data_IF_837741548927
#
_entry.id   IF_837741548927
#
_cell.length_a   1.000
_cell.length_b   1.000
_cell.length_c   1.000
_cell.angle_alpha   90.00
_cell.angle_beta   90.00
_cell.angle_gamma   90.00
#
_symmetry.space_group_name_H-M   'P 1'
#
loop_
_entity.id
_entity.type
_entity.pdbx_description
1 polymer ?
#
# COMPACT_ATOMS: atom_id res chain seq x y z
N UNK A 1 -16.92 21.69 -12.13
CA UNK A 1 -17.23 20.46 -12.31
C UNK A 1 -16.27 19.69 -11.64
N UNK A 2 -16.12 18.95 -10.75
CA UNK A 2 -15.90 18.41 -9.88
C UNK A 2 -14.60 17.13 -10.86
N UNK A 3 -13.28 17.48 -10.85
CA UNK A 3 -12.69 16.20 -11.47
C UNK A 3 -12.97 14.51 -11.00
N UNK A 4 -12.88 14.06 -12.15
CA UNK A 4 -12.81 12.99 -11.85
C UNK A 4 -11.34 12.19 -12.00
N UNK A 5 -11.08 11.21 -11.69
CA UNK A 5 -9.95 10.38 -11.02
C UNK A 5 -9.85 9.08 -10.55
N UNK A 6 -8.79 8.34 -10.94
CA UNK A 6 -8.55 6.87 -10.55
C UNK A 6 -7.42 7.15 -9.02
N UNK A 7 -8.42 6.49 -8.32
CA UNK A 7 -7.96 6.53 -6.73
C UNK A 7 -7.19 4.91 -6.83
N UNK A 8 -5.89 4.50 -6.49
CA UNK A 8 -5.32 3.43 -6.00
C UNK A 8 -5.37 2.78 -4.73
N UNK A 9 -6.20 1.77 -4.35
CA UNK A 9 -6.84 1.56 -3.24
C UNK A 9 -5.96 -0.02 -2.55
N UNK A 10 -5.46 0.17 -1.64
CA UNK A 10 -4.69 -1.06 -1.39
C UNK A 10 -4.43 -2.32 -0.26
N UNK A 11 -5.55 -1.44 0.68
CA UNK A 11 -6.06 -1.65 1.93
C UNK A 11 -5.28 -1.09 3.26
N UNK A 12 -3.63 -0.64 2.23
CA UNK A 12 -3.17 -0.24 3.39
C UNK A 12 -3.10 1.29 4.01
N UNK A 13 -2.45 1.78 5.30
CA UNK A 13 -2.37 2.87 5.90
C UNK A 13 -2.47 4.35 4.84
N UNK A 14 -1.78 4.27 4.13
CA UNK A 14 -1.56 5.54 2.66
C UNK A 14 -2.36 5.50 1.58
N UNK A 15 -2.91 4.68 0.92
CA UNK A 15 -3.97 4.34 0.29
C UNK A 15 -5.42 4.82 0.77
N UNK A 16 -5.39 4.06 2.26
CA UNK A 16 -6.97 4.49 2.81
C UNK A 16 -6.86 6.49 3.10
N UNK A 17 -6.02 7.02 3.73
CA UNK A 17 -5.94 7.97 3.79
C UNK A 17 -5.76 8.90 2.90
N UNK A 18 -5.26 8.51 1.78
CA UNK A 18 -5.63 8.96 0.87
C UNK A 18 -6.67 9.58 0.09
N UNK A 19 -7.55 8.41 0.32
CA UNK A 19 -9.08 8.10 -0.21
C UNK A 19 -9.86 9.11 1.02
N UNK A 20 -10.04 9.05 1.83
CA UNK A 20 -9.99 10.42 2.80
C UNK A 20 -9.59 11.80 2.44
N UNK A 21 -8.61 12.19 2.45
CA UNK A 21 -7.88 13.05 1.73
C UNK A 21 -8.64 13.83 0.53
N UNK A 22 -9.38 12.98 -0.43
CA UNK A 22 -9.35 13.05 -1.45
C UNK A 22 -11.21 13.03 -1.95
N UNK A 23 -11.42 12.67 -1.39
CA UNK A 23 -13.30 12.27 -1.29
C UNK A 23 -13.86 13.63 -1.37
N UNK A 24 -13.97 14.93 -0.83
CA UNK A 24 -14.38 16.13 -0.84
C UNK A 24 -13.77 16.60 -1.88
N UNK A 25 -13.28 16.33 -2.78
CA UNK A 25 -12.40 17.04 -3.58
C UNK A 25 -12.61 16.31 -5.12
N UNK A 26 -12.24 15.47 -5.33
CA UNK A 26 -12.62 14.66 -6.61
C UNK A 26 -13.83 13.53 -6.22
N UNK A 27 -14.26 13.04 -7.84
CA UNK A 27 -15.32 12.23 -7.73
C UNK A 27 -14.58 10.78 -8.23
N UNK A 28 -13.98 10.12 -7.17
CA UNK A 28 -12.89 9.05 -7.27
C UNK A 28 -13.41 7.75 -7.96
N UNK A 29 -12.51 6.74 -9.05
CA UNK A 29 -13.18 5.53 -8.88
C UNK A 29 -11.65 4.56 -8.91
N UNK A 30 -11.70 3.54 -7.60
CA UNK A 30 -11.30 2.69 -7.53
C UNK A 30 -10.59 1.62 -8.56
N UNK A 31 -9.00 1.58 -7.77
CA UNK A 31 -8.64 -0.02 -8.48
C UNK A 31 -8.17 -0.72 -7.26
N UNK A 32 -8.10 -2.20 -7.17
CA UNK A 32 -7.27 -2.85 -6.74
C UNK A 32 -6.87 -4.02 -7.36
N UNK A 33 -5.63 -4.33 -7.54
CA UNK A 33 -4.67 -5.36 -7.98
C UNK A 33 -4.53 -6.37 -6.83
N UNK A 34 -5.59 -7.87 -7.76
CA UNK A 34 -4.97 -8.83 -6.89
C UNK A 34 -4.34 -9.65 -7.47
N UNK A 35 -3.04 -10.10 -6.70
CA UNK A 35 -2.17 -11.23 -7.21
C UNK A 35 -2.09 -12.55 -6.53
N UNK A 36 -3.27 -12.91 -6.19
CA UNK A 36 -3.49 -13.69 -5.93
C UNK A 36 -2.49 -14.41 -3.94
N UNK A 37 -1.85 -13.08 -3.71
CA UNK A 37 -1.00 -13.57 -2.41
C UNK A 37 -1.73 -13.45 -1.07
N UNK A 38 -1.98 -14.73 0.00
CA UNK A 38 -2.61 -14.36 1.09
C UNK A 38 -3.12 -13.00 1.93
N UNK A 39 -2.26 -12.52 1.89
CA UNK A 39 -2.57 -11.04 2.60
C UNK A 39 -3.50 -10.03 2.08
N UNK A 40 -3.27 -10.46 0.61
CA UNK A 40 -4.36 -9.41 -0.09
C UNK A 40 -6.21 -10.03 0.25
N UNK A 41 -6.40 -10.79 1.04
CA UNK A 41 -7.47 -11.31 0.99
C UNK A 41 -8.47 -10.39 1.95
N UNK A 42 -7.37 -10.07 2.97
CA UNK A 42 -7.61 -9.14 3.94
C UNK A 42 -7.94 -7.77 3.54
N UNK A 43 -6.72 -7.45 2.65
CA UNK A 43 -6.81 -6.05 1.72
C UNK A 43 -7.70 -5.93 1.39
N UNK A 44 -8.38 -6.92 0.49
CA UNK A 44 -9.14 -6.73 -0.43
C UNK A 44 -10.49 -6.47 -0.06
N UNK A 45 -11.11 -7.79 1.33
CA UNK A 45 -12.44 -6.94 1.91
C UNK A 45 -12.17 -5.67 2.87
N UNK A 46 -11.34 -5.04 3.12
CA UNK A 46 -10.44 -3.79 3.74
C UNK A 46 -11.00 -2.67 2.37
N UNK A 47 -10.81 -2.96 1.75
CA UNK A 47 -10.64 -1.83 0.18
C UNK A 47 -12.00 -2.59 0.00
N UNK A 48 -13.49 -3.44 0.01
CA UNK A 48 -14.39 -3.15 -0.68
C UNK A 48 -15.33 -2.74 0.71
N UNK A 49 -14.92 -2.61 2.11
CA UNK A 49 -15.48 -1.81 3.00
C UNK A 49 -15.16 -0.38 2.96
N UNK A 50 -14.19 0.02 2.40
CA UNK A 50 -13.80 1.32 2.60
C UNK A 50 -14.32 1.71 0.96
N UNK A 51 -13.94 1.59 -0.05
CA UNK A 51 -15.13 1.78 -1.36
C UNK A 51 -16.43 2.16 -1.39
N UNK A 52 -17.39 1.18 -0.24
CA UNK A 52 -18.54 1.51 0.21
C UNK A 52 -18.98 2.58 0.94
N UNK A 53 -18.11 2.47 2.16
CA UNK A 53 -17.80 3.92 3.04
C UNK A 53 -17.71 5.30 2.18
N UNK A 54 -17.24 5.41 1.47
CA UNK A 54 -16.81 6.99 0.86
C UNK A 54 -17.82 6.84 -0.74
N UNK A 55 -18.22 5.93 -1.64
CA UNK A 55 -19.39 5.84 -2.68
C UNK A 55 -18.20 5.65 -3.94
N UNK A 56 -17.10 5.03 -3.70
CA UNK A 56 -16.08 4.96 -4.52
C UNK A 56 -16.37 3.59 -5.44
N UNK A 57 -16.40 3.77 -6.70
CA UNK A 57 -16.86 2.79 -7.49
C UNK A 57 -15.71 1.60 -7.86
N UNK A 58 -15.66 0.58 -7.50
CA UNK A 58 -14.37 -0.21 -7.15
C UNK A 58 -14.33 -1.08 -8.22
N UNK A 59 -13.05 -1.33 -9.60
CA UNK A 59 -12.94 -2.35 -10.02
C UNK A 59 -11.54 -3.27 -9.55
N UNK A 60 -11.61 -4.33 -9.73
CA UNK A 60 -10.79 -5.64 -8.96
C UNK A 60 -10.26 -6.46 -10.37
N UNK A 61 -9.04 -6.09 -10.67
CA UNK A 61 -7.99 -6.40 -11.31
C UNK A 61 -7.19 -7.75 -11.09
N UNK A 62 -7.68 -8.81 -11.89
CA UNK A 62 -6.72 -10.16 -10.80
C UNK A 62 -5.53 -10.28 -12.10
N UNK A 63 -4.67 -10.46 -11.40
CA UNK A 63 -3.48 -11.07 -11.91
C UNK A 63 -2.90 -12.15 -11.82
N UNK A 64 -3.68 -12.87 -10.30
CA UNK A 64 -3.19 -14.18 -9.70
C UNK A 64 -3.35 -15.13 -10.84
N UNK A 65 -3.83 -15.00 -11.75
CA UNK A 65 -3.56 -16.41 -12.83
C UNK A 65 -2.50 -15.84 -13.70
N UNK A 66 -1.61 -14.65 -13.77
CA UNK A 66 -0.73 -14.34 -14.52
C UNK A 66 0.69 -14.35 -13.75
N UNK A 67 0.21 -14.05 -12.48
CA UNK A 67 1.63 -14.29 -11.44
C UNK A 67 1.58 -15.91 -11.24
N UNK A 68 1.18 -16.65 -11.37
CA UNK A 68 1.22 -18.66 -11.70
C UNK A 68 1.34 -18.75 -12.43
N UNK A 69 1.64 -17.90 -13.73
CA UNK A 69 2.66 -18.67 -14.94
C UNK A 69 3.72 -18.10 -15.37
N UNK A 70 4.34 -17.82 -14.40
CA UNK A 70 5.99 -17.26 -14.34
C UNK A 70 6.54 -19.06 -13.30
N UNK A 71 6.86 -19.26 -14.02
CA UNK A 71 7.30 -20.62 -13.30
C UNK A 71 9.21 -20.83 -12.67
N UNK A 72 9.06 -19.43 -11.87
CA UNK A 72 9.49 -18.86 -11.08
C UNK A 72 9.71 -19.57 -9.55
N UNK A 73 10.83 -19.66 -9.00
CA UNK A 73 10.98 -19.69 -7.62
C UNK A 73 10.07 -18.92 -6.72
N UNK A 74 9.79 -19.06 -5.70
CA UNK A 74 8.48 -17.90 -5.37
C UNK A 74 9.12 -16.69 -4.39
N UNK A 75 10.73 -16.38 -4.24
CA UNK A 75 10.87 -15.65 -4.24
C UNK A 75 11.43 -14.90 -4.88
N UNK A 76 11.96 -15.29 -6.11
CA UNK A 76 12.80 -14.31 -7.50
C UNK A 76 11.79 -13.65 -8.03
N UNK A 77 9.96 -14.65 -8.19
CA UNK A 77 9.40 -13.76 -8.37
C UNK A 77 8.86 -12.75 -7.60
N UNK A 78 8.81 -12.63 -6.38
CA UNK A 78 8.37 -11.79 -5.66
C UNK A 78 8.98 -10.57 -6.03
N UNK A 79 10.61 -10.66 -5.84
CA UNK A 79 11.43 -9.46 -6.01
C UNK A 79 11.28 -9.11 -7.86
N UNK A 80 10.74 -9.66 -8.78
CA UNK A 80 10.52 -9.35 -9.58
C UNK A 80 9.52 -8.58 -10.08
N UNK A 81 8.70 -8.98 -9.43
CA UNK A 81 7.16 -8.48 -9.21
C UNK A 81 7.38 -7.10 -8.66
N UNK A 82 8.07 -6.90 -7.31
CA UNK A 82 8.09 -5.91 -7.02
C UNK A 82 8.67 -4.82 -7.28
N UNK A 83 9.49 -4.98 -8.21
CA UNK A 83 10.52 -3.88 -8.82
C UNK A 83 9.68 -3.18 -9.89
N UNK A 84 8.54 -3.88 -10.56
CA UNK A 84 7.78 -3.07 -11.85
C UNK A 84 6.29 -3.59 -11.67
N UNK A 85 6.08 -3.73 -10.13
CA UNK A 85 4.69 -3.84 -9.82
C UNK A 85 3.69 -2.36 -10.20
N UNK A 86 4.51 -1.45 -9.40
CA UNK A 86 3.65 0.00 -9.97
C UNK A 86 3.46 0.22 -11.42
N UNK A 87 4.31 -0.27 -12.09
CA UNK A 87 3.90 0.06 -13.48
C UNK A 87 2.91 -0.89 -14.39
N UNK A 88 2.71 -1.96 -13.69
CA UNK A 88 1.75 -3.09 -14.29
C UNK A 88 0.09 -2.02 -13.33
N UNK A 89 0.45 -1.90 -12.21
CA UNK A 89 -0.49 -1.16 -11.11
C UNK A 89 -0.87 -0.30 -11.99
N UNK A 90 -0.38 0.86 -12.48
CA UNK A 90 -1.07 2.28 -13.19
C UNK A 90 -1.04 1.82 -15.18
N UNK A 91 -0.63 1.14 -15.34
CA UNK A 91 -1.62 0.60 -16.43
C UNK A 91 -2.47 -0.03 -16.66
N UNK A 92 -2.77 -1.22 -15.70
CA UNK A 92 -4.35 -2.00 -15.58
C UNK A 92 -5.44 -0.86 -14.90
N UNK A 93 -4.50 -0.01 -14.34
CA UNK A 93 -5.59 1.24 -14.08
C UNK A 93 -6.26 2.03 -14.57
N UNK A 94 -5.12 2.54 -15.82
CA UNK A 94 -5.77 2.97 -16.52
C UNK A 94 -6.51 2.48 -18.14
N UNK A 95 -6.32 1.42 -18.17
CA UNK A 95 -6.72 -0.02 -18.78
C UNK A 95 -8.39 -0.24 -18.71
N UNK A 96 -8.33 -0.38 -17.03
CA UNK A 96 -9.91 -0.27 -16.52
C UNK A 96 -10.64 0.54 -16.26
N UNK A 97 -10.62 2.01 -16.64
CA UNK A 97 -11.34 3.51 -16.48
C UNK A 97 -10.26 4.37 -17.76
N UNK A 98 -10.58 3.82 -19.11
CA UNK A 98 -9.79 4.32 -20.34
C UNK A 98 -10.52 5.90 -20.56
N UNK A 99 -11.53 6.45 -20.26
CA UNK A 99 -11.74 7.75 -20.08
C UNK A 99 -11.01 8.71 -18.58
N UNK A 100 -10.48 7.89 -18.03
CA UNK A 100 -9.79 8.87 -16.95
C UNK A 100 -8.11 9.10 -17.35
N UNK A 101 -8.01 10.40 -17.46
CA UNK A 101 -6.27 10.66 -17.67
C UNK A 101 -5.56 10.81 -16.29
N UNK A 102 -6.00 10.47 -14.93
CA UNK A 102 -5.68 11.26 -14.30
C UNK A 102 -5.49 10.01 -13.11
N UNK A 103 -4.50 9.68 -12.25
CA UNK A 103 -4.72 8.73 -10.95
C UNK A 103 -4.24 8.94 -9.55
N UNK A 104 -4.84 8.70 -8.70
CA UNK A 104 -3.61 9.25 -7.27
C UNK A 104 -3.30 7.94 -6.88
N UNK A 105 -2.02 7.89 -6.48
CA UNK A 105 -1.64 6.65 -5.61
C UNK A 105 -1.10 7.56 -4.13
N UNK A 106 -1.21 6.55 -3.28
CA UNK A 106 0.15 6.69 -1.92
C UNK A 106 0.67 6.91 -1.52
N UNK A 107 1.81 7.31 -2.86
CA UNK A 107 3.32 6.60 -2.05
C UNK A 107 3.97 8.04 -1.67
N UNK A 108 4.71 7.67 -0.19
CA UNK A 108 5.28 8.37 0.33
C UNK A 108 7.36 8.84 -0.21
N UNK A 109 7.69 9.55 0.42
CA UNK A 109 8.81 10.24 -0.06
C UNK A 109 9.29 9.09 -0.70
N UNK A 110 10.27 8.43 0.05
CA UNK A 110 11.21 7.19 -0.16
C UNK A 110 10.84 6.49 -1.49
N UNK A 111 9.03 6.02 -1.82
CA UNK A 111 8.96 5.41 -2.82
C UNK A 111 8.64 6.55 -4.02
N UNK A 112 8.48 7.68 -3.80
CA UNK A 112 8.33 8.58 -4.90
C UNK A 112 9.57 8.89 -5.59
N UNK A 113 10.82 8.53 -4.96
CA UNK A 113 12.24 9.09 -5.39
C UNK A 113 12.77 7.69 -5.75
N UNK A 114 12.92 6.81 -5.64
CA UNK A 114 12.47 5.83 -6.63
C UNK A 114 12.02 5.26 -8.25
N UNK A 115 10.74 5.98 -8.13
CA UNK A 115 9.61 5.75 -8.79
C UNK A 115 9.73 7.10 -10.12
N UNK A 116 9.86 7.97 -9.62
CA UNK A 116 9.47 9.65 -10.17
C UNK A 116 10.19 9.87 -11.65
N UNK A 117 11.42 8.94 -11.95
CA UNK A 117 11.92 8.87 -13.25
C UNK A 117 11.88 8.12 -14.34
N UNK A 118 11.03 6.47 -13.70
CA UNK A 118 10.14 5.81 -14.79
C UNK A 118 9.03 6.32 -14.93
N UNK A 119 8.13 7.03 -13.85
CA UNK A 119 6.89 7.60 -14.15
C UNK A 119 6.67 9.00 -14.87
N UNK A 120 7.98 9.97 -15.15
CA UNK A 120 7.71 10.87 -16.16
C UNK A 120 7.87 9.93 -17.50
N UNK A 121 8.74 9.30 -17.55
CA UNK A 121 8.81 8.43 -18.85
C UNK A 121 7.50 8.11 -19.36
N UNK A 122 6.79 7.31 -18.90
CA UNK A 122 5.43 6.44 -19.23
C UNK A 122 4.33 7.51 -19.44
N UNK A 123 4.47 8.43 -18.47
CA UNK A 123 3.45 9.88 -18.15
C UNK A 123 3.42 10.49 -20.13
N UNK A 124 4.95 10.75 -20.40
CA UNK A 124 5.44 11.05 -21.60
C UNK A 124 4.71 10.32 -22.84
N UNK A 125 4.75 8.95 -22.66
CA UNK A 125 4.56 8.08 -23.18
C UNK A 125 3.05 8.08 -23.86
N UNK A 126 2.38 7.91 -22.44
CA UNK A 126 0.74 7.43 -22.64
C UNK A 126 -0.05 8.77 -22.23
N UNK A 127 0.45 9.53 -22.48
CA UNK A 127 -0.73 10.97 -21.90
C UNK A 127 -1.02 11.06 -20.68
N UNK A 128 -1.12 10.45 -19.63
CA UNK A 128 -1.78 10.02 -18.45
C UNK A 128 -0.72 10.57 -17.46
N UNK A 129 -1.60 11.02 -16.28
CA UNK A 129 -0.80 11.93 -15.02
C UNK A 129 -1.25 11.08 -14.09
N UNK A 130 -0.13 10.54 -13.05
CA UNK A 130 0.05 10.13 -11.68
C UNK A 130 0.52 11.33 -10.48
N UNK A 131 -0.05 11.00 -9.81
CA UNK A 131 -0.06 12.47 -8.72
C UNK A 131 -0.17 11.50 -7.49
N UNK A 132 1.13 11.87 -6.70
CA UNK A 132 1.53 11.42 -5.16
C UNK A 132 1.19 12.43 -4.54
N UNK A 133 -0.10 12.82 -3.91
CA UNK A 133 -0.24 14.04 -2.89
C UNK A 133 0.83 13.46 -1.67
N UNK A 134 1.55 12.40 -1.33
CA UNK A 134 2.36 12.17 -0.06
C UNK A 134 3.32 12.35 -0.43
N UNK A 135 4.35 12.46 -2.06
CA UNK A 135 5.48 12.08 -2.19
C UNK A 135 6.55 13.17 -1.21
N UNK A 136 6.38 14.11 -0.18
CA UNK A 136 7.35 14.84 0.67
C UNK A 136 6.85 14.35 2.14
N UNK A 137 6.01 13.59 2.11
CA UNK A 137 5.86 12.89 3.14
C UNK A 137 6.55 12.04 4.18
N UNK A 138 6.44 11.78 5.31
CA UNK A 138 7.17 10.22 5.86
C UNK A 138 5.88 9.81 6.36
N UNK A 139 5.59 8.50 6.61
CA UNK A 139 4.29 7.92 7.04
C UNK A 139 3.79 7.92 8.35
N UNK A 140 4.69 8.85 9.12
CA UNK A 140 4.33 8.95 10.84
C UNK A 140 3.35 10.54 10.42
N UNK A 141 3.84 11.51 8.97
CA UNK A 141 2.93 12.40 8.96
C UNK A 141 1.44 12.04 8.33
N UNK A 142 1.65 11.14 7.35
CA UNK A 142 0.19 10.50 6.42
C UNK A 142 -0.56 9.88 7.52
N UNK A 143 -0.08 9.27 9.01
CA UNK A 143 -0.75 8.73 10.51
C UNK A 143 -1.29 10.28 10.68
N UNK A 144 -0.82 11.00 10.94
CA UNK A 144 -1.11 12.00 11.72
C UNK A 144 -2.33 12.75 11.08
N UNK A 145 -2.24 12.85 9.74
CA UNK A 145 -2.90 13.42 8.69
C UNK A 145 -4.79 12.53 8.40
N UNK A 146 -4.27 11.45 8.85
CA UNK A 146 -5.13 10.12 8.73
C UNK A 146 -6.06 10.24 10.32
N UNK A 147 -5.33 10.46 11.32
CA UNK A 147 -6.32 10.80 12.37
C UNK A 147 -6.94 12.40 12.35
N UNK A 148 -6.88 13.18 11.59
CA UNK A 148 -7.55 14.03 11.88
C UNK A 148 -8.75 14.45 10.65
N UNK A 149 -8.05 13.49 9.57
CA UNK A 149 -9.28 13.03 8.61
C UNK A 149 -10.62 12.10 9.29
N UNK A 150 -10.30 11.48 10.80
CA UNK A 150 -11.25 10.60 11.29
C UNK A 150 -10.98 9.19 10.30
N UNK A 151 -9.76 9.16 10.16
CA UNK A 151 -9.72 7.44 9.43
C UNK A 151 -9.97 6.39 10.75
N UNK A 152 -10.17 5.21 10.02
CA UNK A 152 -10.75 4.22 10.99
C UNK A 152 -9.36 3.20 10.73
N UNK A 153 -7.98 3.16 11.59
CA UNK A 153 -6.74 2.43 11.22
C UNK A 153 -7.11 1.22 11.39
N UNK A 154 -8.54 0.65 12.35
CA UNK A 154 -8.60 -1.26 12.31
C UNK A 154 -9.05 -1.29 11.26
N UNK A 155 -9.28 -0.62 10.39
CA UNK A 155 -9.67 -0.70 8.83
C UNK A 155 -8.72 -0.75 7.79
N UNK A 156 -7.23 -0.71 8.44
CA UNK A 156 -6.08 -0.79 7.30
C UNK A 156 -5.26 -2.54 8.11
N UNK A 157 -4.67 -2.74 6.60
CA UNK A 157 -3.96 -3.69 6.63
C UNK A 157 -2.55 -3.41 6.17
N UNK A 158 -1.19 -3.68 6.97
CA UNK A 158 0.05 -3.78 6.78
C UNK A 158 0.66 -4.78 6.48
N UNK A 159 0.62 -6.46 6.93
CA UNK A 159 1.09 -6.91 7.24
C UNK A 159 1.24 -8.18 5.73
N UNK A 160 2.39 -8.24 5.39
CA UNK A 160 3.10 -9.05 4.16
C UNK A 160 3.02 -10.83 4.66
N UNK A 161 2.81 -11.14 5.94
CA UNK A 161 2.85 -12.95 6.67
C UNK A 161 1.69 -13.14 7.03
N UNK A 162 0.65 -12.49 6.97
CA UNK A 162 -0.72 -12.82 7.14
C UNK A 162 -1.94 -12.32 7.06
N UNK A 163 -2.79 -12.83 6.58
CA UNK A 163 -3.81 -12.21 5.79
C UNK A 163 -5.22 -11.86 7.27
N UNK A 164 -4.85 -12.39 8.58
CA UNK A 164 -6.05 -12.53 8.99
C UNK A 164 -5.67 -11.37 10.09
N UNK A 165 -4.40 -10.98 10.65
CA UNK A 165 -3.96 -10.03 12.27
C UNK A 165 -2.42 -9.78 11.43
N UNK A 166 -2.39 -8.84 12.37
CA UNK A 166 -0.91 -8.28 11.95
C UNK A 166 0.50 -9.13 12.89
N UNK A 167 1.34 -9.69 12.04
CA UNK A 167 2.46 -10.33 12.59
C UNK A 167 2.92 -9.51 14.02
N UNK A 168 3.40 -8.37 13.93
CA UNK A 168 4.21 -7.46 14.40
C UNK A 168 5.66 -7.50 14.30
N UNK A 169 6.33 -8.32 13.63
CA UNK A 169 7.48 -8.41 13.44
C UNK A 169 8.30 -8.24 11.67
N UNK A 170 7.36 -8.29 11.23
CA UNK A 170 7.61 -8.10 9.41
C UNK A 170 8.02 -6.65 9.11
N UNK A 171 8.98 -6.11 8.32
CA UNK A 171 8.89 -4.76 7.83
C UNK A 171 7.85 -4.07 7.91
N UNK A 172 6.58 -4.22 7.42
CA UNK A 172 6.09 -3.55 7.28
C UNK A 172 5.23 -3.15 8.18
N UNK A 173 5.16 -4.70 9.44
CA UNK A 173 4.32 -4.34 10.81
C UNK A 173 5.10 -3.28 11.59
N UNK A 174 6.76 -3.25 11.59
CA UNK A 174 7.50 -2.64 12.16
C UNK A 174 7.42 -1.05 11.57
N UNK A 175 7.49 -1.14 10.75
CA UNK A 175 6.90 0.51 10.09
C UNK A 175 5.67 1.07 10.25
N UNK A 176 5.12 0.06 10.49
CA UNK A 176 3.32 0.56 10.82
C UNK A 176 3.69 1.24 12.73
N UNK A 177 4.01 -0.05 13.39
CA UNK A 177 4.72 0.71 14.59
C UNK A 177 5.09 1.97 14.88
N UNK A 178 6.51 2.12 14.42
CA UNK A 178 7.44 3.47 14.47
C UNK A 178 6.80 4.64 13.78
N UNK A 179 5.63 4.32 12.85
CA UNK A 179 5.27 5.19 12.01
C UNK A 179 4.02 5.91 13.38
N UNK A 180 3.29 4.94 14.22
CA UNK A 180 2.31 5.52 15.10
C UNK A 180 3.15 6.18 16.07
N UNK A 181 4.15 5.22 16.61
CA UNK A 181 5.25 6.00 17.93
C UNK A 181 5.46 7.04 17.61
N UNK A 182 5.85 7.79 16.73
CA UNK A 182 6.55 8.78 16.01
C UNK A 182 5.23 10.18 15.42
N UNK A 183 4.39 9.73 15.28
CA UNK A 183 2.94 10.41 15.17
C UNK A 183 2.62 10.89 16.49
N UNK A 184 2.97 10.13 17.29
CA UNK A 184 2.32 10.36 18.70
C UNK A 184 0.70 9.98 18.92
N UNK A 185 0.48 9.12 17.73
CA UNK A 185 -1.09 8.55 17.83
C UNK A 185 -1.02 7.19 17.95
N UNK A 186 -2.17 6.89 18.81
CA UNK A 186 -2.34 5.21 19.55
C UNK A 186 -2.30 4.47 18.48
N UNK A 187 -1.50 3.32 18.19
CA UNK A 187 -1.75 2.29 17.57
C UNK A 187 -3.09 1.49 17.47
N UNK A 188 -4.27 1.18 16.99
CA UNK A 188 -5.27 0.44 17.37
C UNK A 188 -5.31 -1.25 17.29
N UNK A 189 -3.42 -1.14 16.21
CA UNK A 189 -3.30 -2.43 15.39
C UNK A 189 -3.43 -4.03 16.93
N UNK A 190 -4.26 -4.38 16.78
CA UNK A 190 -3.45 -6.08 17.49
C UNK A 190 -2.70 -6.68 16.71
N UNK A 191 -1.78 -6.84 17.35
CA UNK A 191 -0.29 -7.60 17.00
C UNK A 191 0.21 -9.20 17.54
N UNK A 192 0.44 -9.80 17.02
CA UNK A 192 0.18 -11.26 17.30
C UNK A 192 1.40 -11.61 18.52
N UNK A 193 2.90 -10.45 17.53
CA UNK A 193 4.09 -10.89 18.52
C UNK A 193 4.22 -9.45 19.13
N UNK A 194 3.94 -9.03 20.30
CA UNK A 194 3.71 -8.12 20.72
C UNK A 194 4.99 -7.45 21.40
N UNK A 195 6.19 -8.18 21.10
CA UNK A 195 7.27 -7.61 21.41
C UNK A 195 7.98 -5.82 21.43
N UNK A 196 8.39 -5.17 22.50
CA UNK A 196 9.17 -4.22 22.22
C UNK A 196 10.05 -4.05 20.55
N UNK A 197 9.85 -3.00 20.24
CA UNK A 197 9.90 -2.77 19.01
C UNK A 197 11.80 -3.01 18.99
N UNK A 198 12.45 -2.24 19.56
CA UNK A 198 13.95 -2.43 20.05
C UNK A 198 14.21 -4.05 20.04
N UNK A 199 13.55 -4.65 20.71
CA UNK A 199 13.85 -6.48 21.02
C UNK A 199 13.46 -6.48 19.86
N UNK A 200 12.92 -6.38 18.70
CA UNK A 200 12.82 -6.82 17.49
C UNK A 200 13.53 -6.62 16.50
N UNK A 201 14.55 -4.86 16.44
CA UNK A 201 14.90 -4.61 15.98
C UNK A 201 16.62 -5.67 16.29
N UNK A 202 16.80 -5.80 17.84
CA UNK A 202 18.23 -6.40 17.84
C UNK A 202 17.53 -7.81 17.31
N UNK A 203 16.75 -8.51 16.99
CA UNK A 203 16.63 -10.05 16.56
C UNK A 203 16.66 -10.00 15.36
N UNK A 204 16.06 -8.96 14.80
CA UNK A 204 16.25 -8.71 13.12
C UNK A 204 17.96 -8.63 12.62
N UNK A 205 18.80 -7.86 13.60
CA UNK A 205 20.44 -7.76 13.42
C UNK A 205 20.74 -8.91 13.53
N UNK A 206 20.69 -9.55 14.32
CA UNK A 206 21.44 -11.07 14.95
C UNK A 206 20.60 -11.65 13.81
N UNK A 207 19.59 -11.93 13.23
CA UNK A 207 19.03 -13.05 11.97
C UNK A 207 19.89 -12.65 10.78
N UNK A 208 20.32 -11.40 10.82
CA UNK A 208 20.76 -10.96 9.38
C UNK A 208 22.02 -10.72 9.25
N UNK A 209 23.20 -10.87 10.47
CA UNK A 209 24.17 -11.22 10.78
C UNK A 209 24.45 -12.61 11.15
N UNK A 210 23.89 -13.67 10.49
CA UNK A 210 23.96 -15.01 10.63
C UNK A 210 24.51 -15.59 11.90
N UNK A 211 24.44 -14.74 12.95
CA UNK A 211 24.67 -15.32 14.32
C UNK A 211 23.59 -16.07 15.12
N UNK A 212 23.32 -17.15 13.85
CA UNK A 212 22.85 -18.37 14.94
C UNK A 212 23.84 -18.71 15.37
N UNK A 213 23.80 -19.10 17.07
CA UNK A 213 24.83 -19.80 17.59
C UNK A 213 23.42 -21.08 18.08
N UNK A 214 24.08 -22.15 17.32
CA UNK A 214 23.53 -23.33 17.71
C UNK A 214 23.27 -23.68 19.09
N UNK A 215 22.31 -23.19 19.99
CA UNK A 215 21.97 -24.04 21.27
C UNK A 215 21.02 -24.92 21.32
#
# INVERSE_FOLDING_TARGET
>A
MVEEAIIQLTGGIDSTVLAYYLKDKYVMYGTFIYYGYPPQIRELELVKELSKKLDIPLKIIDFSSYIKSFDLPPIDSIQYIIKYQFVIEILASFSAYPNLNTMFVGWLKDEWSNKVSILKGIESLIGFKVVAPFHTMVKSEVIKLGNELGVDFTKTHSCIVSGKMHCGICMPCRSRRRAFEEAKVKDPTIYYFNLPLAEIDKLSRELSQGEFVER
#
